data_IF_177228754332
#
_entry.id   IF_177228754332
#
_cell.length_a   1.000
_cell.length_b   1.000
_cell.length_c   1.000
_cell.angle_alpha   90.00
_cell.angle_beta   90.00
_cell.angle_gamma   90.00
#
_symmetry.space_group_name_H-M   'P 1'
#
loop_
_entity.id
_entity.type
_entity.pdbx_description
1 polymer ?
#
# COMPACT_ATOMS: atom_id res chain seq x y z
N UNK A 1 -7.51 4.60 -20.51
CA UNK A 1 -6.55 5.27 -20.12
C UNK A 1 -5.22 5.56 -20.90
N UNK A 2 -5.14 5.78 -22.40
CA UNK A 2 -4.04 6.48 -23.27
C UNK A 2 -3.02 5.39 -23.35
N UNK A 3 -3.23 3.80 -23.10
CA UNK A 3 -2.39 2.77 -23.12
C UNK A 3 -1.77 2.30 -21.84
N UNK A 4 -2.29 2.84 -20.78
CA UNK A 4 -1.59 2.56 -19.58
C UNK A 4 -2.41 1.87 -18.62
N UNK A 5 -2.09 1.23 -17.96
CA UNK A 5 -3.45 -0.05 -17.15
C UNK A 5 -2.23 0.90 -15.84
N UNK A 6 -3.21 1.24 -14.58
CA UNK A 6 -2.97 0.80 -13.58
C UNK A 6 -2.33 -1.01 -12.47
N UNK A 7 -1.35 -0.33 -11.66
CA UNK A 7 -0.80 -1.77 -11.55
C UNK A 7 -0.33 -1.11 -9.84
N UNK A 8 -1.06 -2.02 -8.81
CA UNK A 8 -0.30 -1.99 -7.44
C UNK A 8 0.34 -3.27 -7.44
N UNK A 9 1.21 -3.26 -6.29
CA UNK A 9 2.42 -4.03 -5.95
C UNK A 9 2.20 -4.51 -4.42
N UNK A 10 2.61 -5.65 -3.92
CA UNK A 10 2.26 -5.83 -2.73
C UNK A 10 3.56 -7.15 -2.72
N UNK A 11 4.16 -7.17 -1.33
CA UNK A 11 5.22 -7.87 -0.91
C UNK A 11 4.65 -9.04 -0.32
N UNK A 12 5.03 -9.84 -1.46
CA UNK A 12 4.68 -11.18 -1.75
C UNK A 12 4.67 -12.17 0.08
N UNK A 13 5.37 -11.61 0.83
CA UNK A 13 5.70 -12.69 1.81
C UNK A 13 4.87 -11.99 2.89
N UNK A 14 4.04 -10.79 3.05
CA UNK A 14 3.54 -9.85 4.20
C UNK A 14 2.30 -9.63 3.92
N UNK A 15 2.02 -9.51 2.26
CA UNK A 15 0.25 -8.79 1.67
C UNK A 15 0.80 -7.47 1.89
N UNK A 16 2.26 -6.54 2.26
CA UNK A 16 2.19 -5.44 2.45
C UNK A 16 1.98 -4.71 1.01
N UNK A 17 1.44 -3.46 1.09
CA UNK A 17 0.85 -2.76 -0.26
C UNK A 17 2.37 -1.88 -0.52
N UNK A 18 3.34 -2.14 -1.55
CA UNK A 18 4.66 -1.47 -0.92
C UNK A 18 4.15 0.05 -2.57
N UNK A 19 3.27 -0.17 -3.62
CA UNK A 19 3.22 1.04 -4.31
C UNK A 19 2.32 0.80 -5.39
N UNK A 20 2.10 2.03 -6.07
CA UNK A 20 1.22 1.86 -7.29
C UNK A 20 1.77 2.71 -8.09
N UNK A 21 1.84 1.76 -9.35
CA UNK A 21 2.18 2.80 -10.62
C UNK A 21 1.15 2.69 -11.92
N UNK A 22 2.24 2.86 -12.87
CA UNK A 22 1.61 2.35 -14.42
C UNK A 22 2.40 1.91 -15.17
N UNK A 23 1.95 1.03 -16.52
CA UNK A 23 2.19 0.52 -17.45
C UNK A 23 1.44 0.24 -18.50
N UNK A 24 2.21 0.57 -19.31
CA UNK A 24 2.15 0.34 -20.82
C UNK A 24 2.73 -0.77 -21.58
N UNK A 25 2.45 -1.63 -22.77
CA UNK A 25 2.39 -2.58 -23.21
C UNK A 25 3.69 -3.12 -23.48
N UNK A 26 4.77 -2.46 -24.11
CA UNK A 26 6.13 -2.29 -23.18
C UNK A 26 6.43 -2.76 -21.79
N UNK A 27 6.06 -1.80 -20.61
CA UNK A 27 6.27 -2.53 -19.47
C UNK A 27 6.04 -3.88 -18.69
N UNK A 28 4.72 -4.18 -19.40
CA UNK A 28 4.07 -5.32 -18.95
C UNK A 28 4.65 -6.76 -19.61
N UNK A 29 4.73 -6.30 -20.73
CA UNK A 29 5.64 -7.35 -21.39
C UNK A 29 7.53 -7.79 -20.83
N UNK A 30 7.94 -6.53 -20.65
CA UNK A 30 9.28 -6.79 -19.76
C UNK A 30 9.35 -7.41 -18.62
N UNK A 31 8.25 -7.21 -17.72
CA UNK A 31 7.78 -7.67 -16.25
C UNK A 31 8.04 -8.98 -16.79
N UNK A 32 7.43 -9.40 -17.53
CA UNK A 32 6.74 -10.81 -18.01
C UNK A 32 7.97 -11.58 -18.16
N UNK A 33 8.75 -11.20 -18.94
CA UNK A 33 9.93 -11.99 -19.36
C UNK A 33 10.78 -11.79 -19.16
N UNK A 34 11.51 -10.62 -17.87
CA UNK A 34 12.33 -10.47 -17.21
C UNK A 34 12.29 -10.63 -16.02
N UNK A 35 10.89 -11.37 -15.35
CA UNK A 35 10.56 -11.69 -13.66
C UNK A 35 10.97 -10.31 -13.30
N UNK A 36 11.12 -9.12 -13.48
CA UNK A 36 11.22 -7.83 -13.02
C UNK A 36 10.44 -6.78 -13.05
N UNK A 37 10.07 -5.74 -11.84
CA UNK A 37 8.94 -4.97 -12.20
C UNK A 37 9.66 -3.99 -13.30
N UNK A 38 9.13 -3.54 -13.84
CA UNK A 38 8.95 -2.21 -15.15
C UNK A 38 7.18 -1.69 -15.19
N UNK A 39 7.74 -0.23 -15.21
CA UNK A 39 7.19 0.70 -15.29
C UNK A 39 6.99 1.81 -16.62
N UNK A 40 5.85 2.53 -16.09
CA UNK A 40 5.39 3.59 -17.70
C UNK A 40 6.02 4.84 -16.72
N UNK A 41 6.72 6.02 -16.80
CA UNK A 41 6.69 7.02 -16.26
C UNK A 41 5.85 8.37 -16.95
N UNK A 42 4.64 8.81 -16.23
CA UNK A 42 3.90 9.23 -17.16
C UNK A 42 4.59 10.31 -17.30
N UNK A 43 5.18 11.32 -16.36
CA UNK A 43 6.07 12.55 -16.53
C UNK A 43 7.09 12.34 -17.40
N UNK A 44 7.78 11.38 -17.24
CA UNK A 44 8.95 11.26 -18.02
C UNK A 44 8.53 10.36 -19.53
N UNK A 45 7.53 10.34 -19.23
CA UNK A 45 7.35 9.53 -21.11
C UNK A 45 7.95 8.75 -20.77
N UNK A 46 8.79 7.79 -20.66
CA UNK A 46 9.76 6.60 -20.32
C UNK A 46 9.65 5.42 -19.71
N UNK A 47 9.60 4.33 -20.43
CA UNK A 47 9.76 3.16 -19.70
C UNK A 47 10.69 3.08 -18.39
N UNK A 48 11.08 2.25 -17.23
CA UNK A 48 12.30 2.28 -16.52
C UNK A 48 11.85 0.80 -15.85
N UNK A 49 13.23 0.12 -15.17
CA UNK A 49 13.38 -1.05 -14.41
C UNK A 49 13.02 -0.24 -13.00
N UNK A 50 12.42 -1.29 -12.37
CA UNK A 50 12.28 -0.71 -10.47
C UNK A 50 13.83 -1.07 -10.23
N UNK A 51 14.45 -0.52 -9.71
CA UNK A 51 15.95 -0.12 -8.58
C UNK A 51 16.82 -0.53 -9.90
N UNK A 52 16.83 -0.21 -10.88
CA UNK A 52 17.65 0.10 -12.16
C UNK A 52 19.07 1.13 -11.89
N UNK A 53 19.28 1.97 -10.24
CA UNK A 53 20.10 3.16 -10.54
C UNK A 53 20.39 2.41 -8.88
N UNK A 54 19.14 2.03 -8.26
CA UNK A 54 19.01 2.29 -6.48
C UNK A 54 19.78 0.89 -6.27
N UNK A 55 19.48 -0.13 -6.87
CA UNK A 55 19.23 -1.88 -6.56
C UNK A 55 18.04 -1.90 -5.63
N UNK A 56 17.28 -1.06 -5.67
CA UNK A 56 16.08 -1.79 -5.09
C UNK A 56 14.88 -2.23 -5.60
N UNK A 57 15.60 -3.77 -6.08
CA UNK A 57 14.50 -4.08 -6.91
C UNK A 57 13.38 -5.06 -6.43
N UNK A 58 12.38 -4.93 -7.12
CA UNK A 58 11.06 -5.60 -7.62
C UNK A 58 11.24 -7.33 -8.32
N UNK A 59 11.35 -8.86 -7.52
CA UNK A 59 11.02 -9.75 -8.33
C UNK A 59 9.85 -10.02 -8.62
N UNK A 60 9.28 -10.48 -9.30
CA UNK A 60 8.08 -11.39 -9.67
C UNK A 60 7.71 -12.65 -9.36
N UNK A 61 6.72 -12.56 -8.71
CA UNK A 61 6.72 -13.87 -7.71
C UNK A 61 5.05 -14.26 -8.49
N UNK A 62 4.03 -13.64 -8.66
CA UNK A 62 2.88 -13.75 -8.85
C UNK A 62 2.57 -12.32 -9.79
N UNK A 63 1.19 -12.05 -10.84
CA UNK A 63 0.63 -11.44 -11.99
C UNK A 63 -0.98 -12.17 -11.58
N UNK A 64 -1.80 -11.19 -11.21
CA UNK A 64 -3.29 -10.99 -11.46
C UNK A 64 -4.18 -9.79 -11.92
N UNK A 65 -4.96 -10.42 -12.77
CA UNK A 65 -5.52 -9.02 -13.42
C UNK A 65 -7.25 -9.12 -12.58
N UNK A 66 -7.33 -7.77 -12.39
CA UNK A 66 -8.89 -7.53 -12.26
C UNK A 66 -9.81 -8.15 -12.89
N UNK A 67 -11.19 -7.85 -12.30
CA UNK A 67 -12.33 -8.52 -13.35
C UNK A 67 -13.03 -8.29 -14.43
N UNK A 68 -12.66 -6.64 -14.57
CA UNK A 68 -12.73 -6.07 -15.84
C UNK A 68 -11.47 -5.65 -16.64
N UNK A 69 -10.44 -6.27 -16.56
CA UNK A 69 -9.55 -5.96 -16.88
C UNK A 69 -8.57 -4.82 -17.24
N UNK A 70 -9.12 -3.99 -16.13
CA UNK A 70 -8.44 -2.28 -16.45
C UNK A 70 -7.42 -2.15 -14.81
N UNK A 71 -6.68 -3.30 -14.05
CA UNK A 71 -5.86 -2.84 -13.43
C UNK A 71 -4.81 -4.15 -13.10
N UNK A 72 -4.07 -4.52 -12.89
CA UNK A 72 -3.19 -5.17 -12.58
C UNK A 72 -2.65 -5.34 -10.92
N UNK A 73 -2.37 -6.54 -10.61
CA UNK A 73 -1.69 -6.57 -8.95
C UNK A 73 -0.97 -7.43 -9.21
N UNK A 74 0.51 -7.23 -8.53
CA UNK A 74 1.43 -7.98 -9.06
C UNK A 74 2.57 -8.26 -7.43
N UNK A 75 2.53 -9.57 -7.27
CA UNK A 75 3.26 -10.18 -5.57
C UNK A 75 4.64 -10.34 -5.93
N UNK A 76 5.52 -9.45 -5.22
CA UNK A 76 7.02 -9.36 -5.22
C UNK A 76 7.63 -9.66 -4.08
N UNK A 77 8.95 -10.14 -4.66
CA UNK A 77 10.35 -9.79 -3.36
C UNK A 77 10.83 -8.74 -3.18
N UNK A 78 10.72 -7.56 -3.08
CA UNK A 78 10.80 -6.51 -2.53
C UNK A 78 12.41 -6.77 -2.19
N UNK A 79 13.39 -6.11 -2.79
CA UNK A 79 15.01 -6.10 -2.49
C UNK A 79 15.09 -4.65 -1.75
N UNK A 80 15.50 -4.06 -0.40
CA UNK A 80 15.92 -2.76 -0.30
C UNK A 80 14.62 -2.26 0.18
N UNK A 81 14.57 -0.82 0.23
CA UNK A 81 13.62 0.28 -0.12
C UNK A 81 12.75 0.00 -1.16
N UNK A 82 10.95 0.10 -1.09
CA UNK A 82 10.70 0.76 -1.98
C UNK A 82 10.09 2.04 -2.35
N UNK A 83 10.17 3.32 -1.56
CA UNK A 83 10.32 4.51 -1.45
C UNK A 83 11.36 5.08 -1.73
N UNK A 84 11.69 6.58 -2.33
CA UNK A 84 12.34 7.17 -2.89
C UNK A 84 13.08 7.68 -1.37
N UNK A 85 12.13 8.02 -0.41
CA UNK A 85 12.46 9.07 1.14
C UNK A 85 12.75 8.13 1.95
N UNK A 86 13.41 7.15 1.12
CA UNK A 86 13.90 5.61 2.46
C UNK A 86 12.65 4.95 3.48
N UNK A 87 11.90 4.87 2.82
CA UNK A 87 10.64 3.94 3.47
C UNK A 87 10.31 2.14 2.91
N UNK A 88 9.91 1.55 3.63
CA UNK A 88 9.90 0.19 3.19
C UNK A 88 8.42 0.19 1.95
N UNK A 89 7.39 0.83 2.11
CA UNK A 89 6.53 1.08 1.08
C UNK A 89 6.46 2.86 0.61
N UNK A 90 5.37 2.88 -0.37
CA UNK A 90 5.55 4.75 -0.36
C UNK A 90 3.91 4.95 0.27
N UNK A 91 3.17 3.86 0.71
CA UNK A 91 1.81 4.20 1.83
C UNK A 91 2.51 4.56 3.09
N UNK A 92 3.19 5.29 3.37
CA UNK A 92 4.07 5.57 5.02
C UNK A 92 3.33 6.70 6.03
N UNK A 93 2.53 7.47 4.97
CA UNK A 93 1.72 9.01 5.44
C UNK A 93 0.26 8.68 5.63
N UNK A 94 -0.40 8.55 6.59
CA UNK A 94 -1.68 8.69 7.59
C UNK A 94 -2.24 10.11 6.39
N UNK A 95 -3.88 9.72 6.36
CA UNK A 95 -4.33 10.82 5.64
C UNK A 95 -5.38 11.12 7.29
N UNK A 96 -5.50 12.12 7.39
CA UNK A 96 -6.05 12.88 8.88
C UNK A 96 -7.07 12.20 8.77
N UNK A 97 -8.10 11.55 9.76
CA UNK A 97 -9.34 11.01 9.39
C UNK A 97 -10.45 11.90 10.69
N UNK A 98 -11.32 12.05 9.51
CA UNK A 98 -12.39 12.73 10.54
C UNK A 98 -13.78 11.72 11.05
N UNK A 99 -13.01 10.10 10.78
CA UNK A 99 -13.90 8.75 11.18
C UNK A 99 -13.83 8.65 12.84
N UNK A 100 -12.80 9.51 13.12
CA UNK A 100 -13.26 9.11 14.99
C UNK A 100 -14.13 10.58 15.55
N UNK A 101 -14.81 11.49 15.02
CA UNK A 101 -15.97 12.32 15.06
C UNK A 101 -17.63 11.14 15.45
N UNK A 102 -17.23 10.21 15.12
CA UNK A 102 -18.48 9.48 15.21
C UNK A 102 -18.91 8.69 15.98
N UNK A 103 -17.78 8.28 17.21
CA UNK A 103 -17.55 7.68 18.31
C UNK A 103 -18.49 8.93 19.32
N UNK A 104 -20.29 9.12 19.26
CA UNK A 104 -20.62 9.94 20.27
C UNK A 104 -20.76 9.14 21.81
N UNK A 105 -20.35 9.98 22.63
CA UNK A 105 -20.32 9.36 24.13
C UNK A 105 -20.79 8.26 24.86
N UNK A 106 -20.46 7.24 24.72
CA UNK A 106 -21.10 5.93 25.44
C UNK A 106 -21.50 6.12 26.84
N UNK A 107 -23.23 6.34 26.68
CA UNK A 107 -23.43 6.80 27.72
C UNK A 107 -23.24 5.37 28.85
N UNK A 108 -23.13 5.35 30.07
CA UNK A 108 -22.11 4.29 31.27
C UNK A 108 -22.52 4.98 32.26
N UNK A 109 -24.03 5.28 31.90
CA UNK A 109 -24.64 4.77 33.83
C UNK A 109 -24.21 5.42 35.05
N UNK A 110 -24.67 6.38 35.26
CA UNK A 110 -24.93 6.87 36.97
C UNK A 110 -25.15 5.63 37.98
N UNK A 111 -23.66 5.58 38.92
CA UNK A 111 -23.85 4.17 40.11
C UNK A 111 -23.94 5.53 41.23
N UNK A 112 -24.76 5.75 41.71
CA UNK A 112 -25.09 6.48 43.07
C UNK A 112 -24.24 5.28 44.23
N UNK A 113 -23.49 5.95 44.74
CA UNK A 113 -22.90 5.13 46.58
C UNK A 113 -23.01 5.88 47.30
N UNK A 114 -24.31 6.49 47.91
CA UNK A 114 -24.58 6.79 49.18
C UNK A 114 -24.24 5.58 50.23
N UNK A 115 -23.72 5.91 51.36
CA UNK A 115 -23.29 5.15 52.49
C UNK A 115 -22.11 5.49 53.27
N UNK A 116 -22.74 5.77 54.84
CA UNK A 116 -22.44 6.71 55.34
C UNK A 116 -21.25 5.87 56.57
N UNK A 117 -20.14 6.38 57.13
CA UNK A 117 -19.14 6.47 57.76
C UNK A 117 -19.99 6.25 59.11
N UNK A 118 -20.31 5.34 60.12
CA UNK A 118 -20.70 5.06 61.08
C UNK A 118 -19.09 4.79 61.60
N UNK A 119 -18.70 5.64 63.00
CA UNK A 119 -17.65 5.48 63.43
C UNK A 119 -18.07 5.24 65.31
N UNK A 120 -17.42 3.65 65.45
CA UNK A 120 -17.27 3.29 66.74
C UNK A 120 -18.04 2.21 67.29
N UNK A 121 -17.51 2.21 68.86
CA UNK A 121 -16.35 2.38 69.38
C UNK A 121 -15.35 1.80 69.49
#
# INVERSE_FOLDING_TARGET
MGGLVPVVVQDAATGSVLMQAFMDREALIKTLTTGYMHYWSRSRRRLWMKGESSGSTQAVEEAWLDCDGDALLFKVVQRGQCCHEGFYTCFHNEVPSLLASAQGPSGAKDLRHGGSLGQGP
#
